data_IF_513076977708
#
_entry.id   IF_513076977708
#
_cell.length_a   1.000
_cell.length_b   1.000
_cell.length_c   1.000
_cell.angle_alpha   90.00
_cell.angle_beta   90.00
_cell.angle_gamma   90.00
#
_symmetry.space_group_name_H-M   'P 1'
#
loop_
_entity.id
_entity.type
_entity.pdbx_description
1 polymer ?
#
# COMPACT_ATOMS: atom_id res chain seq x y z
N UNK A 1 21.79 -9.38 6.33
CA UNK A 1 22.46 -8.76 5.55
C UNK A 1 22.07 -7.91 4.26
N UNK A 2 21.08 -8.33 3.38
CA UNK A 2 20.25 -7.91 2.28
C UNK A 2 19.36 -6.45 2.93
N UNK A 3 18.58 -7.27 4.00
CA UNK A 3 17.61 -6.17 4.82
C UNK A 3 18.53 -4.71 4.95
N UNK A 4 20.00 -4.55 5.66
CA UNK A 4 20.53 -3.32 5.90
C UNK A 4 21.06 -2.58 4.76
N UNK A 5 21.29 -3.42 3.33
CA UNK A 5 21.64 -2.42 2.14
C UNK A 5 20.16 -2.19 1.49
N UNK A 6 19.19 -2.79 1.57
CA UNK A 6 17.64 -1.99 1.06
C UNK A 6 17.55 -1.01 2.05
N UNK A 7 17.63 -0.99 3.41
CA UNK A 7 17.56 0.03 4.27
C UNK A 7 18.02 1.38 3.54
N UNK A 8 19.33 1.20 3.66
CA UNK A 8 21.12 2.41 3.06
C UNK A 8 20.06 2.73 2.08
N UNK A 9 19.89 1.72 0.79
CA UNK A 9 19.67 2.20 -0.39
C UNK A 9 18.23 3.29 -0.52
N UNK A 10 17.14 2.93 0.00
CA UNK A 10 16.00 3.56 0.14
C UNK A 10 16.24 5.06 0.56
N UNK A 11 17.03 4.84 2.07
CA UNK A 11 17.26 6.08 3.03
C UNK A 11 18.46 6.93 1.94
N UNK A 12 19.32 6.75 1.44
CA UNK A 12 20.08 7.19 0.30
C UNK A 12 19.30 7.84 -0.74
N UNK A 13 17.98 7.45 -1.00
CA UNK A 13 17.02 8.01 -1.50
C UNK A 13 16.68 7.40 -3.21
N UNK A 14 17.31 5.72 -3.36
CA UNK A 14 16.80 4.86 -4.43
C UNK A 14 15.39 4.90 -4.86
N UNK A 15 15.22 4.90 -5.94
CA UNK A 15 13.41 4.85 -6.04
C UNK A 15 13.26 2.86 -5.91
N UNK A 16 12.26 2.55 -6.04
CA UNK A 16 12.07 0.93 -5.83
C UNK A 16 12.29 0.51 -7.49
N UNK A 17 11.77 1.11 -8.70
CA UNK A 17 12.43 1.31 -9.89
C UNK A 17 13.82 1.37 -10.09
N UNK A 18 14.48 1.87 -9.31
CA UNK A 18 16.23 1.74 -9.71
C UNK A 18 15.98 0.78 -8.89
N UNK A 19 15.83 -0.11 -7.74
CA UNK A 19 16.48 -1.01 -7.20
C UNK A 19 16.22 -1.71 -8.07
N UNK A 20 14.80 -2.36 -8.45
CA UNK A 20 14.74 -3.35 -9.32
C UNK A 20 15.85 -3.64 -10.52
N UNK A 21 16.01 -2.53 -10.87
CA UNK A 21 17.56 -2.65 -12.25
C UNK A 21 18.42 -3.27 -11.54
N UNK A 22 18.90 -2.97 -10.45
CA UNK A 22 20.31 -3.86 -9.82
C UNK A 22 19.98 -4.54 -8.86
N UNK A 23 18.73 -5.24 -8.36
CA UNK A 23 18.12 -6.40 -7.21
C UNK A 23 18.96 -7.50 -7.83
N UNK A 24 19.07 -8.34 -8.92
CA UNK A 24 19.23 -9.70 -9.17
C UNK A 24 20.82 -9.53 -8.95
N UNK A 25 21.76 -8.09 -9.35
CA UNK A 25 22.69 -8.39 -8.35
C UNK A 25 23.32 -8.43 -7.35
N UNK A 26 22.62 -7.33 -6.88
CA UNK A 26 22.73 -7.27 -5.29
C UNK A 26 22.32 -8.24 -4.34
N UNK A 27 21.45 -9.09 -4.61
CA UNK A 27 21.12 -10.76 -4.42
C UNK A 27 22.27 -11.64 -4.13
N UNK A 28 23.18 -11.36 -5.13
CA UNK A 28 24.31 -12.22 -5.63
C UNK A 28 25.24 -11.80 -4.37
N UNK A 29 25.59 -10.49 -4.60
CA UNK A 29 26.85 -10.18 -4.01
C UNK A 29 26.10 -9.71 -2.35
N UNK A 30 24.80 -10.11 -1.52
CA UNK A 30 24.79 -9.66 -0.36
C UNK A 30 25.13 -11.69 0.06
N UNK A 31 24.92 -12.53 -0.59
CA UNK A 31 25.41 -13.80 -0.62
C UNK A 31 26.53 -14.29 -0.31
N UNK A 32 27.84 -13.75 -1.00
CA UNK A 32 28.47 -13.09 -1.25
C UNK A 32 29.84 -12.70 -0.58
N UNK A 33 28.92 -11.88 0.65
CA UNK A 33 29.04 -11.03 1.97
C UNK A 33 30.26 -9.90 1.22
N UNK A 34 29.87 -9.39 0.40
CA UNK A 34 30.58 -8.20 -0.37
C UNK A 34 30.11 -7.00 0.69
N UNK A 35 31.64 -6.19 0.35
CA UNK A 35 31.71 -4.83 0.97
C UNK A 35 30.89 -3.75 0.35
N UNK A 36 30.31 -2.86 0.89
CA UNK A 36 29.63 -1.56 0.92
C UNK A 36 30.41 -1.17 -0.37
N UNK A 37 31.84 -0.82 -0.77
CA UNK A 37 32.49 -0.39 -2.10
C UNK A 37 32.21 -0.65 -2.93
N UNK A 38 32.12 -2.41 -2.89
CA UNK A 38 32.04 -3.02 -4.18
C UNK A 38 30.77 -3.02 -4.77
N UNK A 39 29.86 -2.68 -3.70
CA UNK A 39 28.33 -2.52 -4.14
C UNK A 39 28.06 -0.82 -5.16
N UNK A 40 29.08 -0.33 -4.06
CA UNK A 40 28.69 1.10 -5.10
C UNK A 40 29.34 0.77 -6.27
N UNK A 41 30.44 0.46 -6.50
CA UNK A 41 31.14 0.22 -8.03
C UNK A 41 30.10 -0.45 -8.48
N UNK A 42 28.85 -1.35 -8.32
CA UNK A 42 28.77 -2.07 -9.57
C UNK A 42 27.41 -1.20 -9.77
N UNK A 43 26.83 -0.24 -8.53
CA UNK A 43 25.75 0.53 -9.06
C UNK A 43 26.06 1.35 -9.99
N UNK A 44 27.00 1.96 -10.13
CA UNK A 44 28.13 2.55 -10.47
C UNK A 44 27.86 2.20 -12.14
N UNK A 45 28.02 1.11 -12.57
CA UNK A 45 27.92 0.52 -13.69
C UNK A 45 26.63 0.34 -14.76
N UNK A 46 25.42 0.28 -13.76
CA UNK A 46 24.03 0.22 -14.10
C UNK A 46 23.50 1.73 -14.36
N UNK A 47 23.90 2.81 -13.70
CA UNK A 47 23.67 3.78 -13.93
C UNK A 47 24.91 5.25 -13.90
N UNK A 48 24.17 5.90 -15.14
CA UNK A 48 25.39 7.50 -15.06
C UNK A 48 26.05 7.83 -13.52
N UNK A 49 26.72 8.18 -13.63
CA UNK A 49 26.97 8.71 -12.45
C UNK A 49 26.40 10.11 -11.74
N UNK A 50 26.53 10.73 -13.08
CA UNK A 50 25.83 12.21 -13.14
C UNK A 50 24.41 12.33 -12.29
N UNK A 51 23.72 11.20 -12.31
CA UNK A 51 22.03 11.13 -12.57
C UNK A 51 21.73 10.53 -10.76
N UNK A 52 23.31 9.78 -10.24
CA UNK A 52 22.94 9.64 -8.96
C UNK A 52 24.19 9.72 -7.83
N UNK A 53 25.01 10.66 -7.91
CA UNK A 53 26.16 11.26 -7.35
C UNK A 53 25.71 11.45 -6.08
N UNK A 54 24.30 12.41 -6.11
CA UNK A 54 24.26 12.60 -4.45
C UNK A 54 23.56 11.36 -3.91
N UNK A 55 23.10 10.16 -4.08
CA UNK A 55 22.79 9.14 -3.52
C UNK A 55 23.78 8.34 -3.41
N UNK A 56 24.55 8.02 -3.70
CA UNK A 56 26.04 7.52 -3.24
C UNK A 56 26.99 8.58 -2.78
N UNK A 57 26.80 9.60 -2.52
CA UNK A 57 27.62 10.12 -1.38
C UNK A 57 26.90 10.14 -0.33
N UNK A 58 25.48 10.00 -0.15
CA UNK A 58 24.42 9.84 0.59
C UNK A 58 24.95 8.33 1.71
N UNK A 59 24.67 7.47 0.46
CA UNK A 59 25.05 6.06 1.03
C UNK A 59 26.16 5.62 1.67
N UNK A 60 27.37 6.56 1.07
CA UNK A 60 28.57 6.21 1.92
C UNK A 60 28.46 7.34 3.40
N UNK A 61 27.85 8.04 3.78
CA UNK A 61 27.46 9.03 4.99
C UNK A 61 26.37 7.96 5.84
N UNK A 62 25.73 7.31 5.37
CA UNK A 62 24.48 6.56 5.79
C UNK A 62 25.16 5.39 7.54
N UNK A 63 24.73 5.93 8.24
CA UNK A 63 24.59 4.18 9.11
C UNK A 63 24.04 3.96 9.41
N UNK A 64 23.73 2.59 9.30
CA UNK A 64 22.91 1.59 9.60
C UNK A 64 21.95 1.30 11.22
N UNK A 65 23.47 1.49 12.07
CA UNK A 65 23.02 1.51 13.71
C UNK A 65 21.94 2.89 13.80
N UNK A 66 22.60 3.93 13.17
CA UNK A 66 21.15 4.89 13.19
C UNK A 66 19.80 4.53 12.80
N UNK A 67 20.12 4.19 10.92
CA UNK A 67 18.60 3.94 11.11
C UNK A 67 17.75 2.60 12.14
N UNK A 68 18.53 1.77 12.52
CA UNK A 68 17.96 0.61 13.21
C UNK A 68 17.44 1.06 13.97
N UNK A 69 18.21 2.33 15.47
CA UNK A 69 18.19 2.82 16.51
C UNK A 69 16.94 3.83 16.36
N UNK A 70 16.72 4.63 14.95
CA UNK A 70 15.46 5.45 15.05
C UNK A 70 14.14 4.89 14.74
N UNK A 71 14.47 3.54 14.03
CA UNK A 71 12.98 3.17 13.14
C UNK A 71 12.65 1.94 14.82
N UNK A 72 13.45 1.55 15.91
CA UNK A 72 12.84 0.67 17.14
C UNK A 72 12.42 2.20 17.72
N UNK A 73 12.68 2.81 18.12
CA UNK A 73 12.61 4.36 18.82
C UNK A 73 11.07 4.40 18.74
N UNK A 74 10.74 4.46 17.23
CA UNK A 74 9.25 5.13 16.91
C UNK A 74 8.52 4.13 16.53
N UNK A 75 8.69 2.91 17.19
CA UNK A 75 8.14 1.72 16.81
C UNK A 75 7.65 1.35 15.45
N UNK A 76 8.51 1.36 14.94
CA UNK A 76 8.88 1.24 13.24
C UNK A 76 9.35 -0.02 12.64
N UNK A 77 8.88 -1.05 12.34
CA UNK A 77 9.53 -2.69 11.78
C UNK A 77 9.46 -2.24 10.17
N UNK A 78 10.29 -2.20 9.49
CA UNK A 78 11.12 -2.82 8.63
C UNK A 78 10.63 -4.12 7.81
N UNK A 79 9.88 -4.19 7.09
CA UNK A 79 9.42 -5.46 6.39
C UNK A 79 10.34 -5.69 5.48
N UNK A 80 11.27 -6.26 4.83
CA UNK A 80 11.62 -6.24 3.83
C UNK A 80 11.17 -7.68 2.23
N UNK A 81 11.34 -7.49 1.16
CA UNK A 81 10.82 -8.30 0.53
C UNK A 81 11.31 -9.96 0.25
N UNK A 82 12.07 -10.23 1.19
CA UNK A 82 12.48 -11.38 1.66
C UNK A 82 11.98 -11.76 2.96
N UNK A 83 11.38 -10.86 3.76
CA UNK A 83 11.11 -11.26 5.16
C UNK A 83 9.76 -12.26 4.87
N UNK A 84 9.46 -13.03 5.78
CA UNK A 84 8.86 -13.97 5.91
C UNK A 84 7.49 -13.29 5.94
N UNK A 85 7.25 -11.86 6.50
CA UNK A 85 5.87 -11.36 6.85
C UNK A 85 5.65 -10.58 5.33
N UNK A 86 6.55 -10.61 4.75
CA UNK A 86 6.52 -9.59 3.65
C UNK A 86 5.06 -10.50 3.09
N UNK A 87 3.78 -9.62 2.30
CA UNK A 87 2.93 -10.23 1.82
C UNK A 87 3.13 -10.42 0.38
N UNK A 88 2.32 -12.28 0.25
CA UNK A 88 2.55 -12.77 -0.85
C UNK A 88 1.68 -12.36 -2.30
N UNK A 89 1.13 -11.92 -2.41
CA UNK A 89 0.48 -11.04 -3.21
C UNK A 89 1.29 -9.93 -3.49
N UNK A 90 1.27 -8.72 -2.74
CA UNK A 90 2.16 -7.76 -3.19
C UNK A 90 3.56 -7.92 -3.80
N UNK A 91 3.68 -9.15 -3.52
CA UNK A 91 5.41 -9.96 -4.68
C UNK A 91 5.21 -9.58 -5.79
N UNK A 92 3.28 -10.58 -5.97
CA UNK A 92 3.19 -10.59 -7.61
C UNK A 92 3.11 -9.44 -8.52
N UNK A 93 3.38 -8.63 -7.68
CA UNK A 93 2.84 -7.20 -8.74
C UNK A 93 4.32 -7.09 -9.49
N UNK A 94 3.82 -5.85 -10.68
CA UNK A 94 5.29 -5.51 -11.38
C UNK A 94 5.89 -4.66 -10.75
N UNK A 95 6.07 -4.40 -9.91
CA UNK A 95 6.95 -3.29 -8.97
C UNK A 95 6.91 -3.47 -7.85
N UNK A 96 7.32 -4.36 -6.97
CA UNK A 96 6.93 -4.75 -5.29
C UNK A 96 7.80 -3.45 -4.74
N UNK A 97 7.66 -2.94 -3.59
CA UNK A 97 7.99 -2.12 -2.94
C UNK A 97 9.59 -3.55 -2.18
N UNK A 98 10.70 -2.64 -2.17
CA UNK A 98 11.46 -3.93 -1.40
C UNK A 98 11.68 -3.41 0.10
N UNK A 99 11.00 -2.94 0.77
CA UNK A 99 11.22 -2.31 2.27
C UNK A 99 9.39 -1.69 2.33
N UNK A 100 8.54 -2.13 2.91
CA UNK A 100 7.90 -1.59 3.79
C UNK A 100 8.20 -1.13 5.61
N UNK A 101 8.06 -0.08 5.90
CA UNK A 101 7.85 0.57 7.33
C UNK A 101 6.44 0.12 7.38
N UNK A 102 6.51 -0.60 8.64
CA UNK A 102 5.09 -1.01 9.33
C UNK A 102 5.04 -0.42 10.55
N UNK A 103 4.02 -0.37 10.91
CA UNK A 103 3.80 0.41 12.69
C UNK A 103 2.26 -0.45 13.06
N UNK A 104 2.45 -0.69 13.87
CA UNK A 104 1.21 -1.90 14.88
C UNK A 104 1.23 -3.36 14.66
N UNK A 105 0.36 -3.59 14.41
CA UNK A 105 0.15 -5.34 14.39
C UNK A 105 0.71 -6.05 13.09
N UNK A 106 1.83 -6.53 13.02
CA UNK A 106 2.36 -6.82 11.90
C UNK A 106 1.78 -8.31 11.12
N UNK A 107 0.91 -8.80 12.39
CA UNK A 107 0.55 -10.11 11.87
C UNK A 107 -0.46 -9.83 10.56
N UNK A 108 -1.12 -8.43 10.71
CA UNK A 108 -2.18 -8.47 9.47
C UNK A 108 -1.53 -8.20 7.71
N UNK A 109 -0.07 -8.46 7.79
CA UNK A 109 0.34 -8.53 6.60
C UNK A 109 0.30 -10.12 6.26
N UNK A 110 0.68 -11.15 6.82
CA UNK A 110 0.26 -12.47 6.66
C UNK A 110 -0.95 -12.94 5.64
N UNK A 111 -2.29 -12.24 6.50
CA UNK A 111 -2.96 -12.23 5.30
C UNK A 111 -3.87 -11.72 4.32
N UNK A 112 -2.74 -11.54 3.23
CA UNK A 112 -3.29 -11.12 2.23
C UNK A 112 -3.98 -11.71 1.60
N UNK A 113 -4.17 -13.29 1.19
CA UNK A 113 -5.37 -13.56 0.29
C UNK A 113 -6.78 -13.47 1.20
N UNK A 114 -6.96 -12.48 2.58
CA UNK A 114 -8.46 -12.28 3.02
C UNK A 114 -8.41 -10.64 3.05
N UNK A 115 -7.01 -9.93 2.52
CA UNK A 115 -7.48 -8.50 1.80
C UNK A 115 -8.41 -7.89 0.85
N UNK A 116 -9.51 -7.12 1.30
CA UNK A 116 -10.08 -6.55 0.52
C UNK A 116 -9.73 -4.91 0.27
N UNK A 117 -9.41 -4.25 -0.44
CA UNK A 117 -9.00 -3.11 -0.48
C UNK A 117 -10.36 -1.77 -1.03
N UNK A 118 -10.56 -0.75 -0.11
CA UNK A 118 -11.83 -0.22 -0.38
C UNK A 118 -11.16 1.20 -0.56
N UNK A 119 -11.57 1.68 -2.22
CA UNK A 119 -11.13 2.70 -2.47
C UNK A 119 -12.65 3.39 -3.07
N UNK A 120 -12.45 4.81 -3.19
CA UNK A 120 -13.62 5.73 -4.11
C UNK A 120 -13.18 6.42 -4.54
N UNK A 121 -14.07 7.90 -3.98
CA UNK A 121 -14.07 9.15 -4.02
C UNK A 121 -14.09 9.78 -3.03
N UNK A 122 -13.11 10.81 -3.29
CA UNK A 122 -12.73 12.05 -1.61
C UNK A 122 -14.41 12.78 -1.28
N UNK A 123 -15.09 12.79 -2.38
CA UNK A 123 -16.51 13.16 -2.29
C UNK A 123 -17.43 12.50 -2.21
N UNK A 124 -18.37 11.53 -1.69
CA UNK A 124 -19.02 10.86 -1.01
C UNK A 124 -20.50 11.27 -1.11
N UNK A 125 -21.37 10.58 -1.78
CA UNK A 125 -22.90 10.31 -0.74
C UNK A 125 -22.63 9.49 0.35
N UNK A 126 -24.13 9.88 0.95
CA UNK A 126 -24.31 9.01 1.78
C UNK A 126 -24.68 7.79 1.61
N UNK A 127 -24.77 7.24 0.53
CA UNK A 127 -24.52 5.90 -0.16
C UNK A 127 -23.94 5.11 0.27
N UNK A 128 -21.91 5.85 0.29
CA UNK A 128 -20.74 4.78 0.42
C UNK A 128 -21.37 4.38 2.09
N UNK A 129 -21.05 5.58 3.06
CA UNK A 129 -21.23 4.95 4.40
C UNK A 129 -21.80 3.76 4.84
N UNK A 130 -23.41 3.93 4.49
CA UNK A 130 -24.61 2.70 4.80
C UNK A 130 -24.12 1.61 3.91
N UNK A 131 -23.74 1.26 3.15
CA UNK A 131 -23.39 0.36 2.13
C UNK A 131 -22.07 -0.41 2.47
N UNK A 132 -20.84 0.19 3.00
CA UNK A 132 -19.69 -0.10 3.28
C UNK A 132 -20.30 -0.82 4.93
N UNK A 133 -20.94 0.18 6.15
CA UNK A 133 -21.55 -0.62 7.09
C UNK A 133 -22.50 -1.86 6.92
N UNK A 134 -23.04 -1.75 6.14
CA UNK A 134 -24.40 -3.25 5.71
C UNK A 134 -23.00 -4.24 5.38
N UNK A 135 -22.46 -4.44 4.26
CA UNK A 135 -21.13 -5.27 3.72
C UNK A 135 -20.30 -5.84 5.22
N UNK A 136 -20.06 -4.89 6.25
CA UNK A 136 -19.23 -5.01 7.08
C UNK A 136 -19.36 -5.81 7.95
N UNK A 137 -21.12 -5.93 8.10
CA UNK A 137 -21.65 -6.72 9.14
C UNK A 137 -21.88 -7.56 8.78
N UNK A 138 -21.48 -8.10 7.55
CA UNK A 138 -21.96 -9.57 6.90
C UNK A 138 -20.36 -10.28 7.22
N UNK A 139 -19.26 -9.55 6.82
CA UNK A 139 -18.16 -9.93 6.90
C UNK A 139 -17.54 -10.64 8.58
N UNK A 140 -18.27 -10.57 9.52
CA UNK A 140 -18.41 -10.52 11.42
C UNK A 140 -17.89 -12.70 10.83
N UNK A 141 -18.38 -13.17 10.00
CA UNK A 141 -18.20 -14.80 10.03
C UNK A 141 -17.36 -15.18 9.65
N UNK A 142 -16.94 -14.31 8.11
CA UNK A 142 -15.66 -14.71 7.37
C UNK A 142 -14.84 -13.31 7.63
N UNK A 143 -14.22 -12.78 8.78
CA UNK A 143 -13.66 -11.49 8.50
C UNK A 143 -12.30 -11.19 7.38
N UNK A 144 -12.36 -10.36 6.90
CA UNK A 144 -11.90 -9.62 5.74
C UNK A 144 -10.83 -8.95 6.17
N UNK A 145 -9.72 -7.99 5.64
CA UNK A 145 -8.80 -7.47 6.36
C UNK A 145 -8.89 -6.19 4.87
N UNK A 146 -9.56 -4.97 5.64
CA UNK A 146 -10.01 -4.05 4.52
C UNK A 146 -8.21 -3.01 4.69
N UNK A 147 -8.16 -3.05 3.80
CA UNK A 147 -6.95 -2.07 2.88
C UNK A 147 -7.35 -0.88 2.21
N UNK A 148 -6.82 0.01 3.13
CA UNK A 148 -7.11 1.38 1.97
C UNK A 148 -5.97 2.73 2.38
N UNK A 149 -6.41 3.85 1.71
CA UNK A 149 -5.08 4.81 1.75
C UNK A 149 -5.47 5.79 2.81
N UNK A 150 -5.94 5.58 3.74
CA UNK A 150 -6.10 6.93 5.08
C UNK A 150 -6.15 8.28 4.70
N UNK A 151 -7.14 8.45 3.17
CA UNK A 151 -7.48 9.44 2.33
C UNK A 151 -8.39 10.39 3.19
N UNK A 152 -9.19 11.31 2.67
CA UNK A 152 -10.46 11.74 3.07
C UNK A 152 -11.49 11.23 2.10
N UNK A 153 -12.79 10.93 2.34
CA UNK A 153 -13.95 10.15 1.54
C UNK A 153 -13.79 8.86 1.76
N UNK A 154 -14.05 8.12 1.18
CA UNK A 154 -14.41 6.43 0.99
C UNK A 154 -13.45 5.61 1.48
N UNK A 155 -11.94 6.27 1.95
CA UNK A 155 -10.62 5.85 2.76
C UNK A 155 -10.90 6.06 3.97
N UNK A 156 -11.45 7.03 4.11
CA UNK A 156 -11.36 7.20 5.65
C UNK A 156 -12.30 6.64 6.42
N UNK A 157 -13.93 6.34 5.63
CA UNK A 157 -15.09 5.69 5.91
C UNK A 157 -14.79 4.13 6.18
N UNK A 158 -13.89 3.88 4.64
CA UNK A 158 -13.94 2.21 4.85
C UNK A 158 -13.43 1.83 6.89
N UNK A 159 -12.26 2.71 7.04
CA UNK A 159 -11.00 2.08 8.34
C UNK A 159 -12.17 2.52 8.92
N UNK A 160 -12.98 3.29 9.32
CA UNK A 160 -13.64 3.86 10.38
C UNK A 160 -14.83 2.65 10.42
N UNK A 161 -15.46 2.41 9.70
CA UNK A 161 -16.53 1.01 9.29
C UNK A 161 -15.77 -0.02 9.69
N UNK A 162 -14.85 -0.09 9.44
CA UNK A 162 -14.03 -1.74 10.03
C UNK A 162 -13.50 -1.65 11.53
N UNK A 163 -13.40 -0.39 11.80
CA UNK A 163 -13.09 -0.32 13.46
C UNK A 163 -14.20 -0.74 14.07
N UNK A 164 -15.27 0.08 13.46
CA UNK A 164 -16.52 -0.15 14.54
C UNK A 164 -17.16 -1.53 14.37
N UNK A 165 -16.74 -2.44 13.15
CA UNK A 165 -17.41 -3.75 13.15
C UNK A 165 -16.53 -4.32 13.56
N UNK A 166 -15.72 -4.45 14.49
CA UNK A 166 -14.62 -4.91 14.89
C UNK A 166 -13.38 -5.49 13.39
N UNK A 167 -13.73 -5.50 12.60
CA UNK A 167 -12.65 -5.78 11.38
C UNK A 167 -11.50 -5.22 11.50
N UNK A 168 -10.27 -6.19 10.92
CA UNK A 168 -8.95 -5.92 11.08
C UNK A 168 -8.80 -5.01 9.60
N UNK A 169 -7.96 -3.80 9.64
CA UNK A 169 -7.49 -3.04 8.89
C UNK A 169 -6.20 -2.46 8.44
N UNK A 170 -5.86 -2.05 7.23
CA UNK A 170 -4.12 -2.11 7.15
C UNK A 170 -4.60 -0.32 6.26
N UNK A 171 -3.83 0.58 6.68
CA UNK A 171 -3.72 1.86 6.74
C UNK A 171 -2.49 2.26 5.32
N UNK A 172 -2.59 2.21 3.78
CA UNK A 172 -1.51 2.67 3.08
C UNK A 172 -0.74 4.19 3.27
N UNK A 173 0.20 4.24 3.62
CA UNK A 173 0.60 5.90 3.86
C UNK A 173 1.47 5.91 2.23
N UNK A 174 1.31 7.24 1.59
CA UNK A 174 1.98 7.98 0.50
C UNK A 174 3.17 8.71 0.65
N UNK A 175 4.01 8.63 1.88
CA UNK A 175 4.55 9.27 2.99
C UNK A 175 5.42 8.62 4.11
N UNK A 176 6.82 8.99 5.02
CA UNK A 176 7.00 8.56 5.51
C UNK A 176 6.14 8.92 7.19
N UNK A 177 6.04 7.81 8.20
CA UNK A 177 5.65 8.12 9.73
C UNK A 177 5.63 8.81 10.11
N UNK A 178 6.50 9.99 9.91
CA UNK A 178 6.59 11.33 10.64
C UNK A 178 6.28 12.37 10.27
N UNK A 179 5.33 11.95 8.99
CA UNK A 179 4.00 12.92 8.15
C UNK A 179 3.03 12.40 8.68
N UNK A 180 2.09 13.22 8.31
CA UNK A 180 0.46 12.66 8.45
C UNK A 180 -0.19 14.01 7.12
N UNK A 181 -0.96 13.27 6.44
CA UNK A 181 -2.18 14.08 5.13
C UNK A 181 -3.26 12.73 5.19
N UNK A 182 -3.85 13.38 5.20
CA UNK A 182 -4.48 14.94 5.29
C UNK A 182 -4.50 15.00 6.73
N UNK A 183 -4.71 16.42 7.57
CA UNK A 183 -4.71 16.36 8.88
C UNK A 183 -6.08 15.80 9.93
N UNK A 184 -7.62 15.76 8.94
CA UNK A 184 -8.57 15.00 9.50
C UNK A 184 -8.85 13.76 9.87
N UNK A 185 -7.56 13.02 9.29
CA UNK A 185 -7.16 11.61 9.33
C UNK A 185 -6.57 11.12 10.45
N UNK A 186 -6.35 11.90 11.44
CA UNK A 186 -4.63 11.97 12.39
C UNK A 186 -4.96 10.90 13.02
N UNK A 187 -6.16 11.11 13.95
CA UNK A 187 -6.97 10.74 14.65
C UNK A 187 -6.99 9.08 14.50
N UNK A 188 -7.67 9.17 13.30
CA UNK A 188 -8.27 7.63 12.82
C UNK A 188 -6.81 6.82 12.58
N UNK A 189 -5.76 7.96 11.77
CA UNK A 189 -4.49 6.66 12.11
C UNK A 189 -3.73 6.55 13.54
N UNK A 190 -4.05 7.02 14.32
CA UNK A 190 -3.27 6.67 15.74
C UNK A 190 -4.31 5.67 16.20
N UNK A 191 -5.60 5.65 16.03
CA UNK A 191 -6.39 4.49 15.89
C UNK A 191 -6.03 3.31 15.55
N UNK A 192 -5.74 3.02 14.41
CA UNK A 192 -5.05 2.26 13.47
C UNK A 192 -3.80 1.61 14.14
N UNK A 193 -3.21 2.39 14.04
CA UNK A 193 -1.90 2.15 14.78
C UNK A 193 -1.98 1.61 16.10
N UNK A 194 -2.55 1.90 16.95
CA UNK A 194 -2.39 1.22 18.28
C UNK A 194 -3.30 -0.21 18.27
N UNK A 195 -4.02 -0.13 17.22
CA UNK A 195 -4.57 -1.50 17.36
C UNK A 195 -4.83 -2.66 15.74
N UNK A 196 -4.39 -2.14 15.24
CA UNK A 196 -4.10 -2.48 13.58
C UNK A 196 -2.97 -2.06 13.05
N UNK A 197 -2.84 -2.07 11.56
CA UNK A 197 -1.49 -1.87 11.23
C UNK A 197 -1.88 -0.69 10.34
N UNK A 198 -0.54 -0.03 10.26
CA UNK A 198 -0.11 1.02 9.18
C UNK A 198 0.98 0.74 8.36
N UNK A 199 1.00 0.92 6.86
CA UNK A 199 2.56 0.54 6.61
C UNK A 199 2.56 1.84 5.30
N UNK A 200 3.95 2.08 4.99
CA UNK A 200 4.40 2.98 3.86
C UNK A 200 6.03 2.12 3.36
N UNK A 201 6.10 2.43 2.11
CA UNK A 201 6.93 2.25 0.98
C UNK A 201 8.18 3.30 1.45
N UNK A 202 7.91 4.31 1.98
CA UNK A 202 8.74 5.49 2.37
C UNK A 202 9.20 5.85 3.75
N UNK A 203 11.09 5.53 3.53
CA UNK A 203 11.22 5.98 4.99
C UNK A 203 10.51 6.85 5.77
N UNK A 204 10.77 6.54 7.19
CA UNK A 204 9.54 7.72 8.42
C UNK A 204 10.13 9.07 7.91
N UNK A 205 11.14 9.57 7.75
CA UNK A 205 11.32 11.11 7.50
C UNK A 205 10.84 11.93 6.17
N UNK A 206 10.25 10.76 5.01
CA UNK A 206 10.28 11.43 4.04
C UNK A 206 8.76 11.98 3.60
N UNK A 207 8.82 13.33 3.38
CA UNK A 207 8.02 14.34 2.91
C UNK A 207 6.78 14.01 2.19
N UNK A 208 5.24 14.69 2.33
CA UNK A 208 3.91 14.27 1.33
C UNK A 208 4.40 14.60 0.02
N UNK A 209 4.27 14.43 -1.17
CA UNK A 209 4.08 14.39 -2.54
C UNK A 209 3.15 14.07 -2.80
N UNK A 210 2.61 14.83 -4.02
CA UNK A 210 1.27 14.37 -4.81
C UNK A 210 1.43 13.35 -5.84
N UNK A 211 2.42 12.98 -6.21
CA UNK A 211 2.93 12.07 -7.06
C UNK A 211 2.85 10.52 -6.42
N UNK A 212 3.11 10.58 -5.42
CA UNK A 212 3.18 9.34 -3.97
C UNK A 212 2.12 8.83 -3.85
N UNK A 213 0.77 9.41 -4.28
CA UNK A 213 -0.74 8.84 -3.97
C UNK A 213 -0.76 7.87 -5.03
N UNK A 214 -0.88 8.33 -6.15
CA UNK A 214 -1.00 7.51 -7.40
C UNK A 214 0.29 5.72 -7.14
N UNK A 215 1.40 6.48 -6.99
CA UNK A 215 2.51 5.52 -6.61
C UNK A 215 2.07 4.65 -5.51
N UNK A 216 1.55 4.62 -4.31
CA UNK A 216 0.70 3.89 -3.22
C UNK A 216 -0.24 3.20 -3.36
N UNK A 217 -1.26 3.71 -4.84
CA UNK A 217 -2.33 3.00 -5.00
C UNK A 217 -1.95 1.39 -5.44
N UNK A 218 -0.79 1.15 -6.12
CA UNK A 218 -0.41 -0.07 -6.38
C UNK A 218 -0.22 -1.00 -5.34
N UNK A 219 0.18 -0.24 -4.16
CA UNK A 219 0.33 -1.35 -3.06
C UNK A 219 -1.06 -2.02 -2.34
N UNK A 220 -2.12 -0.63 -2.36
CA UNK A 220 -3.36 -1.27 -2.05
C UNK A 220 -3.72 -1.74 -2.84
N UNK A 221 -3.73 -2.30 -4.04
CA UNK A 221 -4.25 -3.23 -4.51
C UNK A 221 -3.42 -4.25 -4.98
N UNK A 222 -2.24 -4.11 -4.83
CA UNK A 222 -1.08 -5.41 -4.77
C UNK A 222 -1.32 -6.34 -3.37
N UNK A 223 -1.79 -5.50 -2.51
CA UNK A 223 -1.70 -6.39 -1.06
C UNK A 223 -3.29 -7.35 -0.66
N UNK A 224 -4.01 -6.81 -1.76
CA UNK A 224 -5.98 -6.98 -1.89
C UNK A 224 -5.84 -8.07 -2.87
N UNK A 225 -6.72 -9.21 -2.39
CA UNK A 225 -7.12 -10.37 -3.20
C UNK A 225 -7.96 -9.69 -4.24
N UNK A 226 -9.08 -8.56 -4.16
CA UNK A 226 -10.09 -8.07 -4.75
C UNK A 226 -10.42 -6.30 -4.31
N UNK A 227 -10.24 -5.63 -4.90
CA UNK A 227 -10.74 -4.58 -4.93
C UNK A 227 -12.05 -3.70 -5.01
N UNK A 228 -12.98 -3.23 -4.21
CA UNK A 228 -14.07 -2.58 -3.91
C UNK A 228 -13.97 -1.17 -4.01
N UNK A 229 -14.69 -0.66 -5.30
CA UNK A 229 -14.95 0.81 -5.43
C UNK A 229 -16.13 0.99 -5.14
N UNK A 230 -16.42 1.92 -4.14
CA UNK A 230 -17.48 2.21 -4.25
C UNK A 230 -18.65 3.41 -4.45
N UNK A 231 -17.77 5.00 -5.14
CA UNK A 231 -17.95 5.94 -5.58
C UNK A 231 -16.58 6.59 -6.59
N UNK A 232 -17.19 6.05 -7.71
CA UNK A 232 -16.05 6.70 -8.89
C UNK A 232 -16.43 7.67 -9.39
N UNK A 233 -15.43 9.23 -9.68
CA UNK A 233 -15.95 9.66 -11.28
C UNK A 233 -15.57 9.44 -12.33
N UNK A 234 -16.00 9.49 -13.71
CA UNK A 234 -14.85 8.83 -15.05
C UNK A 234 -14.00 8.83 -15.31
N UNK A 235 -13.21 9.55 -14.71
CA UNK A 235 -11.21 10.24 -14.69
C UNK A 235 -11.03 10.47 -12.95
N UNK A 236 -10.96 9.59 -11.85
CA UNK A 236 -10.34 9.44 -10.66
C UNK A 236 -9.38 8.83 -10.52
N UNK A 237 -8.80 9.13 -9.92
CA UNK A 237 -7.37 8.34 -8.90
C UNK A 237 -8.26 6.65 -8.87
N UNK A 238 -9.13 6.82 -7.98
CA UNK A 238 -9.52 5.42 -7.86
C UNK A 238 -10.14 4.28 -9.02
N UNK A 239 -10.05 4.64 -10.52
CA UNK A 239 -10.29 4.11 -11.55
C UNK A 239 -8.62 3.96 -12.00
N UNK A 240 -7.71 4.62 -11.70
CA UNK A 240 -6.12 4.41 -12.13
C UNK A 240 -5.95 3.07 -10.65
N UNK A 241 -6.21 2.81 -9.69
CA UNK A 241 -6.27 1.57 -9.04
C UNK A 241 -6.84 0.34 -9.12
N UNK A 242 -8.33 0.58 -10.34
CA UNK A 242 -8.73 -0.42 -10.86
C UNK A 242 -8.28 -0.78 -12.36
N UNK A 243 -7.72 -0.40 -12.46
CA UNK A 243 -7.05 -0.42 -13.86
C UNK A 243 -5.78 -1.34 -13.12
N UNK A 244 -5.07 -0.72 -12.78
CA UNK A 244 -3.99 -1.76 -11.58
C UNK A 244 -4.03 -2.85 -11.35
N UNK A 245 -5.43 -3.37 -10.50
CA UNK A 245 -6.00 -3.90 -9.66
C UNK A 245 -6.27 -5.39 -10.85
N UNK A 246 -6.53 -5.22 -12.40
CA UNK A 246 -6.82 -5.76 -13.48
C UNK A 246 -5.44 -6.07 -13.78
N UNK A 247 -4.33 -5.39 -14.09
CA UNK A 247 -3.00 -5.54 -14.52
C UNK A 247 -2.77 -6.87 -13.45
N UNK A 248 -2.66 -6.40 -12.27
CA UNK A 248 -2.23 -7.30 -11.09
C UNK A 248 -3.29 -8.57 -11.32
N UNK A 249 -4.38 -8.83 -11.58
CA UNK A 249 -4.92 -10.54 -12.20
C UNK A 249 -6.13 -10.21 -10.56
N UNK A 250 -6.49 -9.02 -9.95
CA UNK A 250 -7.23 -9.61 -8.60
C UNK A 250 -8.72 -8.62 -8.96
N UNK A 251 -9.59 -9.53 -8.36
CA UNK A 251 -11.11 -9.62 -8.48
C UNK A 251 -11.65 -7.99 -8.09
N UNK A 252 -11.96 -7.38 -9.12
CA UNK A 252 -12.96 -6.23 -9.46
C UNK A 252 -14.52 -6.39 -8.89
N UNK A 253 -15.09 -5.28 -7.78
CA UNK A 253 -16.19 -5.43 -7.44
C UNK A 253 -16.27 -3.47 -7.45
N UNK A 254 -17.54 -3.40 -7.97
CA UNK A 254 -18.10 -1.97 -8.13
C UNK A 254 -19.42 -1.92 -7.16
N UNK A 255 -19.58 -0.62 -6.83
CA UNK A 255 -21.17 -0.60 -6.08
C UNK A 255 -22.28 0.04 -6.98
N UNK A 256 -23.29 -0.68 -7.19
CA UNK A 256 -24.81 0.35 -8.25
C UNK A 256 -24.65 1.20 -7.74
N UNK A 257 -26.02 1.92 -8.41
CA UNK A 257 -26.28 3.30 -8.17
C UNK A 257 -27.01 3.59 -8.77
N UNK A 258 -27.72 5.49 -8.36
CA UNK A 258 -28.34 6.14 -9.24
C UNK A 258 -27.55 6.69 -10.40
N UNK A 259 -29.23 6.27 -11.37
CA UNK A 259 -28.21 7.08 -13.10
C UNK A 259 -27.65 8.18 -13.24
N UNK A 260 -28.19 8.71 -12.18
CA UNK A 260 -27.85 10.44 -12.35
C UNK A 260 -26.77 10.79 -11.63
N UNK A 261 -26.38 10.11 -10.41
CA UNK A 261 -25.08 10.10 -10.10
C UNK A 261 -24.17 9.86 -11.08
N UNK A 262 -23.23 11.18 -11.12
CA UNK A 262 -21.78 10.72 -12.11
C UNK A 262 -21.08 9.92 -11.22
N UNK A 263 -20.63 9.52 -10.14
CA UNK A 263 -19.91 8.42 -9.53
C UNK A 263 -20.74 7.21 -9.46
N UNK A 264 -21.88 6.95 -9.94
CA UNK A 264 -22.14 5.55 -10.10
C UNK A 264 -21.65 5.52 -11.57
N UNK A 265 -21.92 6.28 -12.35
CA UNK A 265 -20.93 6.34 -13.81
C UNK A 265 -19.82 5.94 -14.29
N UNK A 266 -18.95 6.53 -13.17
CA UNK A 266 -17.45 5.67 -13.01
C UNK A 266 -17.43 3.99 -13.00
N UNK A 267 -18.27 3.64 -11.86
CA UNK A 267 -18.36 2.24 -11.60
C UNK A 267 -19.34 1.55 -12.88
N UNK A 268 -20.19 1.87 -13.22
CA UNK A 268 -20.71 1.10 -14.11
C UNK A 268 -19.90 0.81 -15.88
N UNK A 269 -19.18 1.51 -16.34
CA UNK A 269 -18.53 1.35 -16.99
C UNK A 269 -16.93 0.67 -17.15
N UNK A 270 -17.23 0.27 -15.50
CA UNK A 270 -16.01 -0.95 -14.97
C UNK A 270 -17.11 -2.09 -15.38
N UNK A 271 -18.30 -2.03 -15.05
CA UNK A 271 -18.92 -3.43 -15.02
C UNK A 271 -18.79 -3.70 -16.96
N UNK A 272 -18.71 -2.90 -17.68
CA UNK A 272 -18.91 -3.56 -19.09
C UNK A 272 -17.26 -3.67 -19.84
N UNK A 273 -16.38 -3.43 -18.59
CA UNK A 273 -14.47 -4.27 -18.29
C UNK A 273 -15.07 -5.14 -17.37
N UNK A 274 -15.52 -5.94 -17.29
CA UNK A 274 -15.86 -7.58 -16.47
C UNK A 274 -15.44 -6.73 -14.95
N UNK A 275 -16.01 -6.08 -14.56
CA UNK A 275 -16.21 -5.64 -13.21
C UNK A 275 -17.37 -6.32 -12.38
N UNK A 276 -17.02 -6.82 -11.53
CA UNK A 276 -18.41 -7.42 -10.61
C UNK A 276 -19.02 -6.71 -9.82
N UNK A 277 -20.49 -6.49 -10.63
CA UNK A 277 -21.52 -5.52 -9.55
C UNK A 277 -22.48 -6.32 -8.04
N UNK A 278 -21.90 -5.43 -6.73
CA UNK A 278 -22.20 -5.87 -5.68
C UNK A 278 -23.94 -5.42 -5.28
N UNK A 279 -24.57 -6.59 -5.12
CA UNK A 279 -25.59 -6.41 -4.71
C UNK A 279 -25.61 -6.80 -2.97
N UNK A 280 -24.78 -8.07 -2.70
CA UNK A 280 -24.67 -8.19 -1.27
C UNK A 280 -23.09 -8.30 -1.25
N UNK A 281 -23.52 -8.45 0.26
CA UNK A 281 -21.56 -9.49 0.67
C UNK A 281 -21.27 -10.87 -0.04
N UNK A 282 -22.62 -11.51 0.11
CA UNK A 282 -21.84 -12.96 -0.89
C UNK A 282 -21.29 -12.64 -2.54
N UNK A 283 -21.39 -11.22 -3.25
CA UNK A 283 -20.88 -11.54 -4.73
C UNK A 283 -19.32 -10.93 -4.30
N UNK A 284 -19.12 -10.85 -3.02
CA UNK A 284 -17.27 -10.30 -2.59
C UNK A 284 -17.26 -11.96 -2.27
N UNK A 285 -17.49 -12.49 -1.16
CA UNK A 285 -17.35 -13.36 -0.13
C UNK A 285 -17.38 -14.49 -0.70
N UNK A 286 -18.00 -15.10 -1.88
CA UNK A 286 -17.54 -16.09 -2.59
C UNK A 286 -15.81 -16.61 -3.08
N UNK A 287 -15.24 -15.20 -3.37
CA UNK A 287 -14.23 -15.27 -3.50
C UNK A 287 -13.02 -15.11 -2.86
N UNK A 288 -13.22 -15.58 -1.67
CA UNK A 288 -12.76 -15.34 0.00
C UNK A 288 -12.85 -16.48 0.42
N UNK A 289 -13.59 -17.70 0.36
CA UNK A 289 -14.20 -19.01 1.03
C UNK A 289 -12.81 -20.11 0.23
#
# INVERSE_FOLDING_TARGET
MLKHYLLLLIYAGFTTQQIHRFYPRLLDLTEKKVSLVQILTEIATVFPRATIRHKLQRLQTLDIQWIASTLQEHQIIPVTINDPHYPSLLKEIYDPPFVLFCKGQLDLLQHSCRCLAIVGARQHTDYTPQVLETLFQSFKHHPLVIVSGLANGTDAIAHQQALQQHLPTIGVLGFGHFHHYPSKTSHLRQMIESTHLTISEYPPHTPIAKFRFPERNRIISGLSKGVLVTEAKERSGALITLDQALEQNRNVYVLPGDFFNLHTRGNMLRVKEGAEIVLSAQDILKDYV
#
